data_IF_500533815809
#
_entry.id   IF_500533815809
#
_cell.length_a   1.000
_cell.length_b   1.000
_cell.length_c   1.000
_cell.angle_alpha   90.00
_cell.angle_beta   90.00
_cell.angle_gamma   90.00
#
_symmetry.space_group_name_H-M   'P 1'
#
loop_
_entity.id
_entity.type
_entity.pdbx_description
1 polymer ?
#
# COMPACT_ATOMS: atom_id res chain seq x y z
N UNK A 1 -14.52 3.19 21.58
CA UNK A 1 -14.71 2.71 20.06
C UNK A 1 -13.78 2.11 20.06
N UNK A 2 -14.12 1.23 19.08
CA UNK A 2 -12.90 0.01 18.45
C UNK A 2 -11.80 0.82 17.61
N UNK A 3 -10.29 1.18 18.21
CA UNK A 3 -9.77 1.15 17.27
C UNK A 3 -8.78 1.07 16.36
N UNK A 4 -9.70 -0.34 16.23
CA UNK A 4 -9.59 -1.18 14.90
C UNK A 4 -9.55 -1.21 13.66
N UNK A 5 -8.74 -0.82 12.94
CA UNK A 5 -8.39 -0.27 11.36
C UNK A 5 -8.31 -1.68 10.84
N UNK A 6 -8.18 -2.52 10.98
CA UNK A 6 -8.18 -3.79 9.93
C UNK A 6 -7.96 -5.02 11.06
N UNK A 7 -8.54 -5.88 10.94
CA UNK A 7 -8.56 -7.47 11.39
C UNK A 7 -8.82 -9.08 10.48
N UNK A 8 -7.76 -9.58 10.23
CA UNK A 8 -8.02 -10.90 9.78
C UNK A 8 -8.06 -12.07 11.05
N UNK A 9 -8.63 -13.10 10.69
CA UNK A 9 -9.10 -14.01 12.43
C UNK A 9 -9.14 -15.20 11.32
N UNK A 10 -8.30 -15.99 11.64
CA UNK A 10 -7.96 -17.08 10.52
C UNK A 10 -8.47 -17.11 8.92
N UNK A 11 -7.65 -16.34 8.30
CA UNK A 11 -8.20 -16.00 7.00
C UNK A 11 -7.88 -16.92 5.74
N UNK A 12 -8.45 -17.63 5.19
CA UNK A 12 -8.29 -18.60 4.20
C UNK A 12 -8.50 -18.17 3.11
N UNK A 13 -7.50 -18.46 1.71
CA UNK A 13 -7.97 -18.29 0.47
C UNK A 13 -7.69 -19.34 -0.19
N UNK A 14 -8.14 -20.21 -1.08
CA UNK A 14 -7.83 -20.79 -2.42
C UNK A 14 -8.29 -20.68 -3.60
N UNK A 15 -7.38 -20.91 -4.44
CA UNK A 15 -7.44 -20.31 -5.77
C UNK A 15 -7.18 -21.93 -6.26
N UNK A 16 -8.14 -22.23 -7.87
CA UNK A 16 -7.34 -23.32 -8.46
C UNK A 16 -6.99 -24.29 -7.92
N UNK A 17 -7.68 -25.15 -6.86
CA UNK A 17 -7.21 -25.87 -5.57
C UNK A 17 -5.79 -25.92 -4.53
N UNK A 18 -5.41 -24.73 -5.22
CA UNK A 18 -4.49 -24.33 -4.11
C UNK A 18 -4.30 -23.21 -3.20
N UNK A 19 -4.02 -23.79 -1.99
CA UNK A 19 -4.50 -22.74 -1.04
C UNK A 19 -3.19 -21.65 -0.78
N UNK A 20 -3.68 -20.73 -0.89
CA UNK A 20 -2.60 -19.19 -1.00
C UNK A 20 -2.63 -18.77 0.37
N UNK A 21 -3.58 -18.61 0.96
CA UNK A 21 -3.89 -18.35 2.39
C UNK A 21 -4.36 -19.17 3.44
N UNK A 22 -3.57 -19.67 4.62
CA UNK A 22 -3.61 -20.91 5.38
C UNK A 22 -3.96 -20.51 6.86
N UNK A 23 -4.89 -18.88 7.14
CA UNK A 23 -5.52 -18.90 8.16
C UNK A 23 -4.30 -17.31 8.86
N UNK A 24 -4.97 -16.80 7.79
CA UNK A 24 -3.78 -15.25 8.52
C UNK A 24 -4.35 -14.85 9.73
N UNK A 25 -4.06 -14.47 10.55
CA UNK A 25 -4.14 -13.48 11.57
C UNK A 25 -3.39 -12.30 12.01
N UNK A 26 -4.34 -11.71 11.29
CA UNK A 26 -3.48 -9.88 11.35
C UNK A 26 -4.42 -8.80 11.76
N UNK A 27 -3.82 -8.32 13.00
CA UNK A 27 -4.43 -6.71 13.77
C UNK A 27 -3.88 -5.83 13.50
N UNK A 28 -4.38 -4.25 13.09
CA UNK A 28 -3.62 -3.29 12.57
C UNK A 28 -4.72 -1.69 13.55
N UNK A 29 -4.15 -1.19 14.07
CA UNK A 29 -4.91 -0.16 15.53
C UNK A 29 -4.74 1.02 14.28
N UNK A 30 -5.54 1.64 14.87
CA UNK A 30 -5.32 3.75 14.69
C UNK A 30 -3.82 4.01 15.20
N UNK A 31 -3.08 4.67 14.83
CA UNK A 31 -1.69 5.76 14.98
C UNK A 31 -0.82 3.98 14.32
N UNK A 32 -1.17 2.86 13.80
CA UNK A 32 0.18 1.98 13.25
C UNK A 32 0.25 2.34 11.87
N UNK A 33 1.17 2.36 11.37
CA UNK A 33 1.75 2.45 10.14
C UNK A 33 2.87 1.10 10.11
N UNK A 34 1.99 0.51 9.20
CA UNK A 34 2.56 -1.07 8.65
C UNK A 34 3.35 -1.26 7.86
N UNK A 35 4.48 -2.14 8.22
CA UNK A 35 5.06 -3.05 6.50
C UNK A 35 4.45 -4.34 6.47
N UNK A 36 3.80 -4.96 5.45
CA UNK A 36 3.88 -6.32 4.98
C UNK A 36 4.99 -6.82 4.29
N UNK A 37 6.14 -7.71 4.64
CA UNK A 37 6.77 -8.26 4.53
C UNK A 37 6.92 -9.88 3.70
N UNK A 38 7.34 -9.91 2.86
CA UNK A 38 8.20 -11.58 2.52
C UNK A 38 8.56 -11.67 0.86
N UNK A 39 8.63 -13.12 0.68
CA UNK A 39 8.94 -13.66 -0.63
C UNK A 39 7.83 -12.89 -1.55
N UNK A 40 8.42 -13.00 -3.06
CA UNK A 40 7.54 -13.34 -4.02
C UNK A 40 6.78 -14.56 -3.88
N UNK A 41 5.27 -14.40 -4.04
CA UNK A 41 4.42 -15.33 -3.85
C UNK A 41 4.05 -15.46 -3.06
N UNK A 42 4.20 -15.49 -1.61
CA UNK A 42 4.05 -15.51 -0.41
C UNK A 42 2.55 -15.82 0.11
N UNK A 43 1.81 -14.57 -1.00
CA UNK A 43 0.77 -14.47 -0.55
C UNK A 43 -0.18 -12.62 -0.06
N UNK A 44 1.23 -11.62 -0.38
CA UNK A 44 0.83 -10.46 0.33
C UNK A 44 -0.12 -9.76 -0.59
N UNK A 45 -0.15 -9.82 -1.52
CA UNK A 45 -1.32 -8.84 -2.90
C UNK A 45 -2.51 -9.42 -2.88
N UNK A 46 -2.49 -11.14 -2.70
CA UNK A 46 -3.89 -11.97 -2.07
C UNK A 46 -4.27 -11.49 -0.98
N UNK A 47 -3.74 -11.46 0.08
CA UNK A 47 -4.38 -10.76 1.73
C UNK A 47 -4.68 -9.35 0.97
N UNK A 48 -4.03 -8.45 0.31
CA UNK A 48 -4.57 -7.14 0.75
C UNK A 48 -5.74 -7.02 -0.55
N UNK A 49 -5.40 -7.54 -1.85
CA UNK A 49 -6.70 -7.08 -2.61
C UNK A 49 -7.88 -8.01 -1.70
N UNK A 50 -7.91 -8.50 -0.69
CA UNK A 50 -9.24 -8.51 0.20
C UNK A 50 -9.96 -7.55 1.02
N UNK A 51 -8.25 -6.49 0.88
CA UNK A 51 -9.07 -4.97 2.01
C UNK A 51 -10.46 -4.30 0.90
N UNK A 52 -9.95 -3.95 -0.33
CA UNK A 52 -11.13 -3.55 -1.35
C UNK A 52 -11.85 -4.63 -1.81
N UNK A 53 -12.38 -6.00 -1.60
CA UNK A 53 -13.00 -7.25 -1.69
C UNK A 53 -12.33 -6.96 -3.31
N UNK A 54 -11.90 -6.98 -3.96
CA UNK A 54 -11.02 -7.45 -4.96
C UNK A 54 -11.32 -9.11 -5.12
N UNK A 55 -10.55 -9.90 -3.86
CA UNK A 55 -10.53 -11.23 -3.70
C UNK A 55 -11.58 -11.09 -2.26
N UNK A 56 -12.30 -12.84 -2.14
CA UNK A 56 -13.13 -12.74 -1.10
C UNK A 56 -12.34 -13.76 -0.73
N UNK A 57 -12.37 -13.97 0.58
CA UNK A 57 -11.46 -15.24 1.66
C UNK A 57 -12.70 -16.14 1.42
N UNK A 58 -11.79 -17.09 0.92
CA UNK A 58 -12.56 -18.69 1.24
C UNK A 58 -12.99 -18.99 2.41
N UNK A 59 -12.46 -18.88 3.50
CA UNK A 59 -12.82 -18.87 5.34
C UNK A 59 -12.17 -17.91 6.11
N UNK A 60 -12.35 -18.03 7.65
CA UNK A 60 -12.19 -16.70 8.41
C UNK A 60 -13.31 -15.67 8.68
N UNK A 61 -12.79 -14.76 8.88
CA UNK A 61 -13.02 -13.17 8.91
C UNK A 61 -12.33 -12.18 8.72
N UNK A 62 -12.69 -11.20 8.09
CA UNK A 62 -12.45 -9.59 7.49
C UNK A 62 -13.19 -8.43 8.10
N UNK A 63 -12.50 -7.72 9.03
CA UNK A 63 -13.13 -6.54 9.36
C UNK A 63 -12.47 -5.49 8.92
N UNK A 64 -12.55 -4.32 8.29
CA UNK A 64 -12.04 -3.22 8.30
C UNK A 64 -13.03 -1.96 9.00
N UNK A 65 -12.35 -1.42 9.29
CA UNK A 65 -12.95 0.05 10.18
C UNK A 65 -14.23 -0.43 10.94
N UNK A 66 -13.86 -1.88 11.89
CA UNK A 66 -14.79 -2.36 12.67
C UNK A 66 -15.95 -3.08 11.62
N UNK A 67 -16.46 -2.65 10.88
CA UNK A 67 -17.12 -4.03 9.80
C UNK A 67 -16.60 -4.91 9.72
N UNK A 68 -17.71 -5.70 9.56
CA UNK A 68 -17.13 -7.32 9.13
C UNK A 68 -17.64 -7.70 7.54
N UNK A 69 -16.56 -8.04 6.67
CA UNK A 69 -16.74 -8.47 5.52
C UNK A 69 -18.40 -9.26 5.40
N UNK A 70 -18.96 -8.74 4.20
CA UNK A 70 -19.99 -9.76 4.04
C UNK A 70 -21.63 -9.49 4.58
N UNK A 71 -20.89 -8.56 5.79
CA UNK A 71 -22.13 -7.94 6.48
C UNK A 71 -22.93 -6.65 6.34
N UNK A 72 -21.97 -5.88 5.93
CA UNK A 72 -21.76 -4.44 5.90
C UNK A 72 -22.30 -4.34 3.93
N UNK A 73 -21.75 -2.61 3.73
CA UNK A 73 -22.14 -2.15 2.25
C UNK A 73 -20.83 -2.11 1.81
N UNK A 74 -20.14 -2.74 1.31
CA UNK A 74 -18.61 -2.81 0.99
C UNK A 74 -18.11 -1.89 0.36
N UNK A 75 -18.95 -1.11 -0.49
CA UNK A 75 -18.63 0.09 -1.42
C UNK A 75 -18.04 1.30 -0.55
N UNK A 76 -18.95 1.50 0.75
CA UNK A 76 -18.53 2.59 1.73
C UNK A 76 -17.09 2.46 2.46
N UNK A 77 -16.14 0.65 2.42
CA UNK A 77 -15.46 0.72 2.99
C UNK A 77 -14.04 1.03 1.74
N UNK A 78 -14.83 0.67 0.49
CA UNK A 78 -13.87 0.94 -0.70
C UNK A 78 -13.84 2.62 -0.94
N UNK A 79 -14.13 3.31 -0.83
CA UNK A 79 -14.31 4.95 -0.69
C UNK A 79 -13.51 5.78 0.32
N UNK A 80 -13.34 4.50 1.50
CA UNK A 80 -12.37 5.23 2.70
C UNK A 80 -10.81 4.26 2.40
N UNK A 81 -10.60 3.72 1.58
CA UNK A 81 -9.39 3.13 0.97
C UNK A 81 -8.75 4.30 0.21
N UNK A 82 -7.43 4.47 0.16
CA UNK A 82 -6.24 5.15 -0.93
C UNK A 82 -5.71 3.72 -0.97
N UNK A 83 -5.39 3.26 -2.53
CA UNK A 83 -5.33 1.73 -3.20
C UNK A 83 -4.08 2.20 -4.42
N UNK A 84 -2.45 1.98 -4.14
CA UNK A 84 -1.65 2.01 -4.59
C UNK A 84 -1.11 0.45 -5.33
N UNK A 85 -1.30 -0.03 -6.55
CA UNK A 85 -1.04 -1.22 -6.45
C UNK A 85 -0.38 -1.43 -7.61
N UNK A 86 0.38 -2.20 -8.18
CA UNK A 86 0.69 -2.69 -9.47
C UNK A 86 -0.19 -3.46 -10.29
N UNK A 87 -1.13 -4.06 -9.68
CA UNK A 87 -2.49 -4.42 -10.06
C UNK A 87 -3.37 -3.28 -10.60
N UNK A 88 -3.25 -2.15 -10.89
CA UNK A 88 -3.70 -1.47 -11.65
C UNK A 88 -3.78 -1.11 -13.09
N UNK A 89 -2.73 -1.74 -13.39
CA UNK A 89 -2.03 -2.18 -14.59
C UNK A 89 -3.14 -2.91 -15.14
N UNK A 90 -4.27 -3.54 -14.86
CA UNK A 90 -5.63 -3.70 -15.67
C UNK A 90 -6.31 -2.79 -15.81
N UNK A 91 -5.96 -1.68 -15.83
CA UNK A 91 -6.46 0.13 -16.16
C UNK A 91 -5.51 1.02 -17.05
N UNK A 92 -4.75 0.20 -17.28
CA UNK A 92 -2.99 0.81 -17.77
C UNK A 92 -3.75 1.46 -19.01
N UNK A 93 -4.42 0.69 -19.94
CA UNK A 93 -4.84 1.43 -20.98
C UNK A 93 -5.57 2.41 -20.88
N UNK A 94 -6.41 2.82 -20.14
CA UNK A 94 -7.55 3.25 -19.70
C UNK A 94 -6.57 4.81 -18.98
N UNK A 95 -5.53 4.79 -18.27
CA UNK A 95 -4.80 5.73 -17.59
C UNK A 95 -3.96 6.25 -18.70
N UNK A 96 -3.68 5.49 -19.68
CA UNK A 96 -2.69 6.30 -20.40
C UNK A 96 -2.95 7.04 -21.50
N UNK A 97 -4.54 6.98 -22.01
CA UNK A 97 -4.81 7.91 -21.95
C UNK A 97 -5.18 9.35 -21.89
N UNK A 98 -5.16 9.34 -20.40
CA UNK A 98 -5.39 10.62 -19.46
C UNK A 98 -4.02 11.44 -19.61
N UNK A 99 -5.04 12.68 -19.12
CA UNK A 99 -3.95 14.08 -18.90
C UNK A 99 -3.34 13.94 -17.27
N UNK A 100 -2.54 13.66 -16.98
CA UNK A 100 -2.10 13.55 -15.13
C UNK A 100 -2.92 14.71 -14.05
N UNK A 101 -3.22 15.57 -14.35
CA UNK A 101 -4.26 16.03 -13.76
C UNK A 101 -5.66 15.30 -13.48
N UNK A 102 -6.17 14.91 -14.52
CA UNK A 102 -7.66 14.14 -14.63
C UNK A 102 -7.08 12.75 -14.11
N UNK A 103 -6.24 12.12 -14.04
CA UNK A 103 -5.81 10.93 -13.26
C UNK A 103 -5.90 10.92 -11.63
N UNK A 104 -5.19 12.33 -11.34
CA UNK A 104 -5.32 12.95 -9.78
C UNK A 104 -6.65 12.95 -9.37
N UNK A 105 -7.36 14.17 -10.41
CA UNK A 105 -9.19 14.24 -10.04
C UNK A 105 -9.81 13.11 -9.58
N UNK A 106 -9.46 11.95 -10.73
CA UNK A 106 -10.23 11.30 -10.87
C UNK A 106 -10.42 10.03 -9.07
N UNK A 107 -9.00 10.75 -8.31
CA UNK A 107 -9.46 10.06 -6.92
C UNK A 107 -10.40 10.19 -6.33
N UNK A 108 -10.67 11.36 -6.57
CA UNK A 108 -11.79 12.10 -5.89
C UNK A 108 -13.41 11.27 -5.89
N UNK A 109 -13.47 10.53 -6.94
CA UNK A 109 -14.64 9.52 -7.61
C UNK A 109 -14.06 8.25 -7.50
N UNK A 110 -12.98 7.98 -6.89
CA UNK A 110 -12.70 6.48 -6.86
C UNK A 110 -12.81 5.75 -8.48
N UNK A 111 -12.78 6.19 -9.27
CA UNK A 111 -12.75 6.29 -10.92
C UNK A 111 -11.55 6.28 -11.26
N UNK A 112 -11.21 5.36 -12.24
CA UNK A 112 -10.17 5.71 -13.28
C UNK A 112 -10.92 6.23 -14.47
N UNK A 113 -10.67 7.70 -14.62
CA UNK A 113 -11.26 8.65 -15.61
C UNK A 113 -11.66 10.16 -14.60
N UNK A 114 -12.29 10.52 -15.14
CA UNK A 114 -13.04 11.97 -15.15
C UNK A 114 -14.53 11.50 -15.45
N UNK A 115 -15.62 11.60 -14.79
CA UNK A 115 -16.82 10.80 -15.85
C UNK A 115 -18.01 12.07 -15.15
N UNK A 116 -17.44 12.85 -14.26
CA UNK A 116 -18.51 13.84 -13.18
C UNK A 116 -17.91 15.17 -13.20
N UNK A 117 -19.07 16.28 -13.15
CA UNK A 117 -18.18 17.67 -12.87
C UNK A 117 -17.31 18.05 -11.78
N UNK A 118 -15.92 18.56 -12.02
CA UNK A 118 -15.27 18.86 -10.68
C UNK A 118 -15.51 20.06 -10.59
N UNK A 119 -15.98 20.07 -9.08
CA UNK A 119 -15.73 21.00 -8.45
C UNK A 119 -14.26 21.82 -8.70
N UNK A 120 -14.14 23.15 -8.37
CA UNK A 120 -13.31 24.44 -8.13
C UNK A 120 -12.54 23.60 -6.85
N UNK A 121 -12.79 23.43 -5.77
CA UNK A 121 -12.36 22.48 -4.60
C UNK A 121 -11.57 21.28 -4.80
N UNK A 122 -12.53 20.41 -5.67
CA UNK A 122 -11.52 19.20 -6.45
C UNK A 122 -10.35 19.29 -7.13
N UNK A 123 -10.38 20.18 -8.26
CA UNK A 123 -9.27 21.26 -8.79
C UNK A 123 -8.39 21.66 -8.30
N UNK A 124 -8.49 22.57 -7.28
CA UNK A 124 -7.35 22.86 -6.41
C UNK A 124 -6.68 22.02 -5.19
N UNK A 125 -7.42 20.98 -4.76
CA UNK A 125 -6.96 20.37 -4.25
C UNK A 125 -5.94 19.27 -4.78
N UNK A 126 -6.36 18.74 -6.20
CA UNK A 126 -5.45 18.37 -6.92
C UNK A 126 -4.02 19.30 -7.59
N UNK A 127 -4.01 20.01 -8.00
CA UNK A 127 -3.08 20.72 -7.91
C UNK A 127 -2.17 21.27 -6.52
N UNK A 128 -2.57 21.78 -5.56
CA UNK A 128 -1.84 21.17 -4.62
C UNK A 128 -1.27 20.28 -3.94
N UNK A 129 -1.92 18.76 -4.48
CA UNK A 129 -1.65 17.78 -4.49
C UNK A 129 -0.34 17.65 -5.19
N UNK A 130 -0.40 17.81 -6.77
CA UNK A 130 0.83 17.85 -7.56
C UNK A 130 1.92 18.57 -7.51
N UNK A 131 1.27 19.24 -6.72
CA UNK A 131 2.99 20.32 -6.10
C UNK A 131 3.58 20.00 -4.88
N UNK A 132 2.94 19.34 -3.96
CA UNK A 132 2.88 18.21 -3.10
C UNK A 132 4.13 17.26 -3.08
N UNK A 133 3.51 16.57 -4.34
CA UNK A 133 4.24 15.36 -4.66
C UNK A 133 5.34 15.53 -5.66
N UNK A 134 5.90 17.06 -5.89
CA UNK A 134 6.48 17.72 -6.95
C UNK A 134 6.36 16.86 -8.35
N UNK A 135 5.21 16.90 -8.83
CA UNK A 135 4.81 16.32 -10.01
C UNK A 135 3.72 17.57 -11.01
N UNK A 136 3.58 18.88 -10.55
CA UNK A 136 3.22 20.22 -11.12
C UNK A 136 3.71 20.09 -12.71
N UNK A 137 4.84 20.03 -12.91
CA UNK A 137 5.72 19.96 -14.05
C UNK A 137 5.45 18.94 -15.36
N UNK A 138 3.93 18.50 -14.53
CA UNK A 138 3.49 16.81 -16.17
C UNK A 138 2.66 17.47 -15.94
N UNK A 139 2.01 18.70 -15.65
CA UNK A 139 0.66 19.33 -16.22
C UNK A 139 0.29 19.13 -17.43
N UNK A 140 -1.06 18.38 -17.95
CA UNK A 140 -0.79 19.01 -19.63
C UNK A 140 0.00 17.84 -20.50
N UNK A 141 0.58 16.89 -19.66
CA UNK A 141 1.11 15.34 -20.16
C UNK A 141 0.24 14.55 -19.86
N UNK A 142 0.77 13.00 -21.25
CA UNK A 142 -0.18 12.05 -21.00
C UNK A 142 0.20 11.14 -19.95
N UNK A 143 -0.11 10.33 -19.04
CA UNK A 143 0.17 9.56 -18.23
C UNK A 143 0.80 8.17 -18.97
N UNK A 144 0.37 8.20 -19.44
CA UNK A 144 1.40 7.24 -20.84
C UNK A 144 2.92 7.32 -21.32
N UNK A 145 3.22 8.94 -21.46
CA UNK A 145 4.56 9.65 -21.74
C UNK A 145 5.43 9.84 -20.28
N UNK A 146 5.01 9.10 -19.24
CA UNK A 146 5.45 9.24 -17.67
C UNK A 146 6.70 8.57 -17.67
N UNK A 147 8.01 8.60 -17.08
CA UNK A 147 8.75 7.63 -16.38
C UNK A 147 7.59 6.52 -15.15
N UNK A 148 7.96 5.44 -14.89
CA UNK A 148 7.84 4.68 -13.87
C UNK A 148 7.63 5.21 -12.84
N UNK A 149 8.36 6.09 -12.37
CA UNK A 149 8.51 7.03 -10.90
C UNK A 149 7.66 8.17 -11.10
N UNK A 150 7.46 8.58 -12.33
CA UNK A 150 6.85 9.56 -12.61
C UNK A 150 5.10 9.33 -12.27
N UNK A 151 4.63 8.03 -13.07
CA UNK A 151 3.75 7.22 -12.77
C UNK A 151 3.40 6.84 -11.43
N UNK A 152 4.26 6.47 -10.91
CA UNK A 152 4.35 6.23 -9.30
C UNK A 152 3.45 7.38 -8.29
N UNK A 153 3.82 8.41 -8.61
CA UNK A 153 3.87 9.71 -7.48
C UNK A 153 2.56 10.34 -8.07
N UNK A 154 2.00 10.42 -9.43
CA UNK A 154 0.93 10.66 -10.07
C UNK A 154 -0.28 9.74 -9.55
N UNK A 155 -0.13 8.48 -8.84
CA UNK A 155 -0.86 6.80 -8.78
C UNK A 155 -1.27 7.60 -7.17
N UNK A 156 -0.03 7.90 -6.09
CA UNK A 156 0.05 8.64 -4.94
C UNK A 156 -0.94 9.50 -4.72
N UNK A 157 -0.79 10.72 -5.38
CA UNK A 157 -1.55 11.83 -5.65
C UNK A 157 -3.01 11.62 -5.80
N UNK A 158 -3.50 10.72 -6.82
CA UNK A 158 -4.56 9.98 -6.83
C UNK A 158 -5.30 9.43 -5.76
N UNK A 159 -4.58 8.46 -4.98
CA UNK A 159 -4.61 6.99 -4.37
C UNK A 159 -5.51 8.36 -2.27
N UNK A 160 -4.34 9.84 -2.72
CA UNK A 160 -4.58 10.45 -1.86
C UNK A 160 -5.94 11.50 -1.97
N UNK A 161 -6.28 11.80 -3.18
CA UNK A 161 -7.02 12.62 -3.42
C UNK A 161 -8.85 12.51 -2.98
N UNK A 162 -8.98 11.15 -2.49
CA UNK A 162 -10.20 10.54 -2.21
C UNK A 162 -10.32 10.79 -0.69
N UNK A 163 -9.18 11.57 0.27
CA UNK A 163 -8.85 11.62 1.21
C UNK A 163 -9.05 10.27 2.34
N UNK A 164 -8.27 9.30 2.21
CA UNK A 164 -8.66 8.18 2.61
C UNK A 164 -8.62 8.07 4.31
N UNK A 165 -9.02 7.14 4.89
CA UNK A 165 -8.78 6.91 6.40
C UNK A 165 -7.87 5.41 6.41
N UNK A 166 -7.42 4.52 5.27
CA UNK A 166 -6.32 3.76 5.02
C UNK A 166 -5.43 3.78 4.04
N UNK A 167 -4.36 3.60 3.45
CA UNK A 167 -3.52 4.16 2.23
C UNK A 167 -2.81 2.53 2.25
N UNK A 168 -3.19 1.80 1.29
CA UNK A 168 -2.30 1.14 0.90
C UNK A 168 -1.34 0.83 -0.38
N UNK A 169 -0.12 0.43 -0.14
CA UNK A 169 1.09 0.82 -1.22
C UNK A 169 1.38 -0.40 -1.26
N UNK A 170 0.68 -1.40 -2.32
CA UNK A 170 1.21 -2.83 -2.76
C UNK A 170 2.64 -2.77 -3.28
N UNK A 171 3.69 -3.03 -2.95
CA UNK A 171 4.87 -2.70 -4.01
C UNK A 171 5.56 -1.46 -5.07
N UNK A 172 5.25 -0.35 -4.19
CA UNK A 172 4.91 0.93 -4.76
C UNK A 172 6.06 1.21 -5.77
N UNK A 173 7.38 0.71 -5.25
CA UNK A 173 8.72 0.73 -5.90
C UNK A 173 9.46 0.28 -6.54
N UNK A 174 8.37 -0.66 -6.96
CA UNK A 174 8.66 -2.32 -7.96
C UNK A 174 9.35 -1.32 -9.55
N UNK A 175 10.40 -1.80 -9.92
CA UNK A 175 10.73 -1.12 -11.07
C UNK A 175 11.74 0.17 -11.17
N UNK A 176 11.37 0.48 -9.64
CA UNK A 176 12.43 1.97 -9.59
C UNK A 176 13.92 1.74 -9.07
N UNK A 177 14.56 3.03 -10.42
CA UNK A 177 15.69 3.33 -10.08
C UNK A 177 15.89 3.48 -8.44
N UNK A 178 17.54 3.36 -7.96
CA UNK A 178 17.59 4.33 -6.90
C UNK A 178 16.91 5.37 -6.35
N UNK A 179 17.32 6.83 -6.97
CA UNK A 179 16.87 8.20 -7.12
C UNK A 179 15.18 8.02 -6.80
N UNK A 180 14.90 7.19 -7.96
CA UNK A 180 12.92 7.11 -8.46
C UNK A 180 12.67 6.74 -6.54
N UNK A 181 13.24 5.37 -6.21
CA UNK A 181 12.84 4.97 -5.29
C UNK A 181 12.91 5.80 -3.88
N UNK A 182 13.96 6.46 -4.07
CA UNK A 182 14.27 7.56 -2.54
C UNK A 182 13.37 8.72 -2.87
N UNK A 183 13.16 9.01 -3.66
CA UNK A 183 12.38 9.99 -4.15
C UNK A 183 11.04 9.66 -3.70
N UNK A 184 10.68 8.66 -3.73
CA UNK A 184 8.91 8.31 -3.65
C UNK A 184 8.63 7.48 -2.01
N UNK A 185 10.25 7.32 -1.76
CA UNK A 185 10.00 6.69 0.06
C UNK A 185 10.07 8.44 0.82
N UNK A 186 10.87 9.37 0.66
CA UNK A 186 10.93 10.49 1.12
C UNK A 186 9.39 11.02 0.93
N UNK A 187 8.40 10.78 -0.47
CA UNK A 187 6.87 11.53 -0.30
C UNK A 187 5.93 10.66 0.71
N UNK A 188 6.48 9.37 0.79
CA UNK A 188 5.33 8.57 1.74
C UNK A 188 5.63 8.89 2.97
N UNK A 189 7.08 9.50 3.31
CA UNK A 189 7.73 9.54 4.86
C UNK A 189 6.81 11.34 5.27
N UNK A 190 7.26 12.18 4.38
CA UNK A 190 6.50 13.38 4.67
C UNK A 190 5.14 13.08 5.04
N UNK A 191 4.45 12.52 3.82
CA UNK A 191 2.59 12.37 4.10
C UNK A 191 2.74 12.26 5.54
N UNK A 192 3.35 10.85 5.76
CA UNK A 192 3.07 9.91 6.93
C UNK A 192 3.11 11.28 8.18
N UNK A 193 4.00 11.89 8.07
CA UNK A 193 4.25 12.83 8.93
C UNK A 193 3.29 14.32 9.77
N UNK A 194 2.58 14.58 8.41
CA UNK A 194 1.59 15.59 8.17
C UNK A 194 0.46 15.18 8.46
N UNK A 195 -0.22 14.16 8.03
CA UNK A 195 -1.61 13.68 7.72
C UNK A 195 -2.06 12.70 8.89
N UNK A 196 -0.62 11.94 9.58
CA UNK A 196 -1.17 10.61 10.73
C UNK A 196 -1.83 9.96 10.51
N UNK A 197 -2.22 9.67 8.93
CA UNK A 197 -3.22 8.39 8.65
C UNK A 197 -2.22 7.32 8.34
N UNK A 198 -3.28 6.54 8.70
CA UNK A 198 -2.35 4.73 9.26
C UNK A 198 -2.48 4.60 7.49
N UNK A 199 -1.48 3.85 7.17
CA UNK A 199 -0.76 3.23 5.96
C UNK A 199 -0.39 1.50 6.11
N UNK A 200 -0.77 1.20 5.24
CA UNK A 200 0.17 -0.25 4.97
C UNK A 200 1.30 -0.27 4.16
N UNK A 201 2.63 -0.54 4.29
CA UNK A 201 3.40 -1.20 2.99
C UNK A 201 3.93 -2.13 2.49
N UNK A 202 3.54 -2.45 1.23
CA UNK A 202 4.16 -3.89 0.88
C UNK A 202 5.46 -3.40 0.02
N UNK A 203 6.25 -4.86 0.85
CA UNK A 203 7.59 -4.95 -0.28
C UNK A 203 8.13 -6.05 0.10
N UNK A 204 8.99 -6.48 -0.48
CA UNK A 204 10.20 -7.64 -0.59
C UNK A 204 11.08 -6.90 0.09
N UNK A 205 11.56 -6.01 -0.02
CA UNK A 205 13.00 -5.21 0.24
C UNK A 205 12.85 -4.22 1.63
N UNK A 206 13.58 -4.89 2.73
CA UNK A 206 14.10 -4.43 3.97
C UNK A 206 14.36 -3.09 3.91
N UNK A 207 15.38 -2.57 3.24
CA UNK A 207 15.61 -1.09 3.12
C UNK A 207 14.19 -0.19 2.76
N UNK A 208 13.19 -0.49 1.98
CA UNK A 208 12.28 0.30 1.68
C UNK A 208 11.28 0.42 3.06
N UNK A 209 12.05 -0.13 3.72
CA UNK A 209 11.02 0.37 5.37
C UNK A 209 11.47 2.05 5.91
N UNK A 210 10.89 2.84 6.03
CA UNK A 210 10.84 3.77 6.39
C UNK A 210 10.46 4.44 7.82
N UNK A 211 11.06 5.48 8.70
CA UNK A 211 11.28 5.86 9.99
C UNK A 211 10.10 5.86 10.68
N UNK A 212 9.04 6.51 9.69
CA UNK A 212 7.32 6.49 9.78
C UNK A 212 6.60 5.27 9.94
N UNK A 213 6.95 4.10 9.71
CA UNK A 213 7.06 2.83 9.85
C UNK A 213 7.00 2.17 11.22
N UNK A 214 5.74 2.15 12.02
CA UNK A 214 6.11 1.27 13.28
C UNK A 214 6.20 -0.37 13.49
N UNK A 215 4.93 -0.62 12.52
CA UNK A 215 4.99 -2.28 12.87
C UNK A 215 5.38 -3.01 11.40
N UNK A 216 5.79 -4.30 12.26
CA UNK A 216 6.19 -4.93 11.17
C UNK A 216 5.32 -6.34 10.60
N UNK A 217 4.92 -7.04 9.69
CA UNK A 217 3.49 -8.01 9.71
C UNK A 217 4.91 -9.47 8.69
N UNK A 218 5.46 -10.41 8.94
CA UNK A 218 6.08 -11.13 7.65
C UNK A 218 5.27 -12.34 7.41
N UNK A 219 5.01 -12.20 6.21
CA UNK A 219 4.20 -13.37 5.68
C UNK A 219 4.89 -14.57 5.09
N UNK A 220 5.03 -15.82 5.36
CA UNK A 220 5.79 -17.00 4.20
C UNK A 220 4.77 -18.16 4.10
N UNK A 221 4.74 -18.30 3.32
CA UNK A 221 3.87 -19.50 2.87
C UNK A 221 2.57 -19.33 2.70
N UNK A 222 2.05 -18.04 2.93
CA UNK A 222 0.49 -17.94 3.03
C UNK A 222 0.20 -17.74 4.78
N UNK A 223 0.94 -17.59 5.37
CA UNK A 223 0.93 -17.31 7.17
C UNK A 223 1.59 -16.26 7.60
N UNK A 224 1.42 -15.05 8.18
CA UNK A 224 1.98 -14.17 8.73
C UNK A 224 2.79 -15.02 10.10
N UNK A 225 4.36 -15.05 9.92
CA UNK A 225 5.01 -15.97 10.97
C UNK A 225 5.41 -14.86 12.10
N UNK A 226 5.40 -13.69 11.60
CA UNK A 226 6.09 -12.60 12.76
C UNK A 226 5.52 -11.45 12.55
N UNK A 227 5.01 -10.95 13.34
CA UNK A 227 4.71 -9.47 13.93
C UNK A 227 4.85 -8.82 15.05
N UNK A 228 4.80 -7.60 15.05
CA UNK A 228 5.08 -6.51 15.99
C UNK A 228 5.67 -5.34 15.45
N UNK A 229 6.38 -4.79 16.41
CA UNK A 229 7.37 -3.43 16.10
C UNK A 229 8.54 -3.79 15.43
N UNK A 230 8.65 -2.89 14.42
CA UNK A 230 9.73 -3.06 13.75
C UNK A 230 11.00 -3.54 13.96
N UNK A 231 11.62 -3.32 15.13
CA UNK A 231 12.60 -3.07 15.80
C UNK A 231 12.72 -4.59 16.44
N UNK A 232 11.35 -5.21 16.82
CA UNK A 232 11.70 -6.78 17.36
C UNK A 232 11.59 -7.49 16.10
N UNK A 233 10.73 -7.15 15.62
CA UNK A 233 10.90 -8.20 14.11
C UNK A 233 12.07 -7.99 13.17
N UNK A 234 12.96 -7.09 12.89
CA UNK A 234 14.19 -6.85 11.65
C UNK A 234 15.17 -7.28 12.96
N UNK A 235 15.15 -8.22 12.95
CA UNK A 235 16.81 -9.12 13.61
C UNK A 235 17.33 -9.94 12.84
N UNK A 236 18.32 -10.10 13.22
CA UNK A 236 19.62 -11.16 12.18
C UNK A 236 18.87 -12.27 12.17
N UNK A 237 18.49 -12.93 13.04
CA UNK A 237 17.72 -14.04 13.22
C UNK A 237 16.52 -14.47 12.85
N UNK A 238 15.51 -13.74 12.91
CA UNK A 238 13.79 -13.74 11.98
C UNK A 238 14.14 -13.43 10.59
N UNK A 239 15.13 -12.55 10.02
CA UNK A 239 15.28 -12.77 8.60
C UNK A 239 16.06 -13.25 8.06
N UNK A 240 17.26 -14.13 8.98
CA UNK A 240 17.58 -15.24 8.34
C UNK A 240 17.01 -16.45 8.57
N UNK A 241 15.98 -16.72 9.18
CA UNK A 241 14.77 -17.86 9.49
C UNK A 241 14.00 -17.64 7.54
N UNK A 242 13.21 -16.54 7.39
CA UNK A 242 12.69 -15.58 6.72
C UNK A 242 12.79 -16.15 5.49
N UNK A 243 14.55 -15.73 5.13
CA UNK A 243 15.11 -15.55 3.69
C UNK A 243 15.93 -17.17 3.76
N UNK A 244 16.16 -17.89 4.72
CA UNK A 244 16.90 -19.18 4.47
C UNK A 244 18.52 -18.81 4.01
N UNK A 245 19.01 -17.59 4.05
CA UNK A 245 20.25 -17.08 3.64
C UNK A 245 20.63 -16.15 5.46
N UNK A 246 22.06 -16.17 5.32
CA UNK A 246 22.33 -15.86 6.59
C UNK A 246 22.91 -14.19 6.94
N UNK A 247 22.18 -13.36 7.61
CA UNK A 247 21.90 -12.05 7.01
C UNK A 247 22.58 -11.29 8.41
N UNK A 248 22.61 -10.00 8.26
CA UNK A 248 23.02 -9.19 9.47
C UNK A 248 21.87 -7.84 8.98
N UNK A 249 21.32 -7.39 10.32
CA UNK A 249 20.49 -6.00 10.15
C UNK A 249 21.44 -5.08 11.11
N UNK A 250 21.64 -3.59 10.26
CA UNK A 250 21.95 -2.52 10.89
C UNK A 250 20.74 -1.22 10.86
N UNK A 251 21.05 0.16 11.75
CA UNK A 251 19.92 0.56 11.54
C UNK A 251 20.70 2.22 11.50
N UNK A 252 20.29 2.37 10.27
CA UNK A 252 20.69 4.14 10.25
C UNK A 252 19.32 4.52 9.87
N UNK A 253 19.49 5.98 10.82
CA UNK A 253 18.29 6.75 11.18
C UNK A 253 17.10 6.38 11.33
N UNK A 254 16.41 5.20 11.97
CA UNK A 254 15.38 4.53 12.12
C UNK A 254 15.32 3.80 10.84
N UNK A 255 15.86 3.23 10.14
CA UNK A 255 15.39 2.28 8.62
C UNK A 255 16.55 1.64 9.43
N UNK A 256 16.20 0.13 8.30
CA UNK A 256 16.71 -1.07 8.87
C UNK A 256 17.65 -1.13 6.90
N UNK A 257 18.99 -1.85 6.95
CA UNK A 257 19.49 -2.33 6.22
C UNK A 257 19.85 -4.02 6.51
N UNK A 258 20.44 -4.35 5.24
CA UNK A 258 20.75 -5.96 5.52
C UNK A 258 21.86 -6.04 4.58
N UNK A 259 22.93 -6.55 5.27
CA UNK A 259 23.74 -7.36 4.43
C UNK A 259 23.81 -8.69 5.02
N UNK A 260 23.88 -9.65 3.53
CA UNK A 260 24.17 -10.96 3.33
C UNK A 260 25.43 -11.40 4.14
N UNK A 261 26.01 -12.13 4.78
CA UNK A 261 27.06 -12.76 5.59
C UNK A 261 27.99 -13.47 4.49
#
# INVERSE_FOLDING_TARGET
MSSEVLHYEDVTFRRDGREILKGVDWHVEEGENWALLGLNGAGKSTMLSMIPAYQIPTTGLLRVFGHEFGKYAWVKIKNRLGFVSATLGQFQSTLDRQLVENVVISGAFNTIGVYKDVSEGQRKKAIDLMEEFKISYLEGHKFSTLSVGEQRRVLLARAIMADPDLLILDEPCSGLDLPAREQFLRTVENMARDEKKPFIYVSHQIEEIMPSITHVAIIKDGLIVYKGKKQDILTDDILTDVFGIDVSVFWEKDRPWVIVK
#
